data_IF_749262922290
#
_entry.id   IF_749262922290
#
_cell.length_a   1.000
_cell.length_b   1.000
_cell.length_c   1.000
_cell.angle_alpha   90.00
_cell.angle_beta   90.00
_cell.angle_gamma   90.00
#
_symmetry.space_group_name_H-M   'P 1'
#
loop_
_entity.id
_entity.type
_entity.pdbx_description
1 polymer ?
#
# COMPACT_ATOMS: atom_id res chain seq x y z
N UNK A 1 15.15 -24.11 29.99
CA UNK A 1 15.11 -24.00 28.47
C UNK A 1 13.78 -22.80 28.58
N UNK A 2 13.96 -21.13 28.44
CA UNK A 2 13.06 -20.52 28.45
C UNK A 2 12.82 -20.47 27.20
N UNK A 3 11.22 -20.98 26.68
CA UNK A 3 10.76 -20.77 25.35
C UNK A 3 9.58 -19.64 25.66
N UNK A 4 10.01 -18.82 26.13
CA UNK A 4 8.76 -17.89 26.55
C UNK A 4 9.07 -16.36 25.37
N UNK A 5 10.01 -16.21 25.02
CA UNK A 5 9.98 -15.01 24.09
C UNK A 5 10.48 -14.65 23.09
N UNK A 6 9.85 -16.01 22.11
CA UNK A 6 9.35 -15.87 21.19
C UNK A 6 8.62 -15.44 20.73
N UNK A 7 7.54 -14.23 21.07
CA UNK A 7 6.45 -13.81 20.80
C UNK A 7 6.73 -13.24 19.75
N UNK A 8 5.23 -12.34 19.28
CA UNK A 8 4.50 -11.55 18.49
C UNK A 8 5.87 -10.24 17.92
N UNK A 9 6.74 -9.68 18.99
CA UNK A 9 8.25 -9.19 18.87
C UNK A 9 9.29 -9.87 18.19
N UNK A 10 9.24 -10.81 17.64
CA UNK A 10 10.30 -11.31 16.43
C UNK A 10 10.04 -11.45 14.98
N UNK A 11 8.56 -10.68 15.45
CA UNK A 11 7.63 -10.57 13.64
C UNK A 11 8.09 -8.93 13.45
N UNK A 12 8.31 -8.39 14.18
CA UNK A 12 8.40 -6.50 13.98
C UNK A 12 9.55 -6.43 13.59
N UNK A 13 10.01 -5.23 12.40
CA UNK A 13 11.28 -5.32 11.71
C UNK A 13 12.39 -4.34 12.99
N UNK A 14 13.55 -4.21 13.05
CA UNK A 14 14.08 -3.45 13.67
C UNK A 14 14.03 -2.08 13.18
N UNK A 15 14.32 -0.92 14.43
CA UNK A 15 14.09 0.52 13.88
C UNK A 15 14.98 1.12 12.67
N UNK A 16 15.83 0.42 12.28
CA UNK A 16 16.79 0.57 11.18
C UNK A 16 15.68 0.29 9.82
N UNK A 17 14.90 -0.99 10.21
CA UNK A 17 14.47 -1.06 8.82
C UNK A 17 12.84 -0.22 8.58
N UNK A 18 12.79 -0.05 9.94
CA UNK A 18 11.48 0.77 9.90
C UNK A 18 12.19 2.29 9.84
N UNK A 19 12.77 3.05 9.62
CA UNK A 19 13.47 4.17 9.22
C UNK A 19 13.28 4.07 7.78
N UNK A 20 14.51 2.84 7.07
CA UNK A 20 14.60 3.11 5.75
C UNK A 20 12.79 2.78 4.97
N UNK A 21 11.91 1.72 5.70
CA UNK A 21 10.74 1.60 5.04
C UNK A 21 10.02 2.92 4.91
N UNK A 22 10.23 4.39 6.45
CA UNK A 22 9.76 5.55 5.98
C UNK A 22 10.61 6.75 4.96
N UNK A 23 11.66 6.38 5.08
CA UNK A 23 12.02 6.82 4.19
C UNK A 23 12.00 7.00 2.33
N UNK A 24 11.40 5.72 2.77
CA UNK A 24 11.85 4.91 1.30
C UNK A 24 9.88 5.85 0.56
N UNK A 25 9.22 5.82 1.56
CA UNK A 25 7.48 6.50 1.02
C UNK A 25 7.89 8.03 0.61
N UNK A 26 9.03 8.42 0.99
CA UNK A 26 9.31 10.03 0.54
C UNK A 26 9.19 10.15 -1.05
N UNK A 27 10.37 9.72 -1.52
CA UNK A 27 10.54 9.55 -3.26
C UNK A 27 9.17 9.17 -3.61
N UNK A 28 8.39 7.91 -3.25
CA UNK A 28 7.58 7.42 -4.08
C UNK A 28 6.13 8.53 -4.06
N UNK A 29 5.82 8.71 -2.64
CA UNK A 29 4.82 10.09 -2.43
C UNK A 29 4.72 11.29 -3.12
N UNK A 30 6.14 11.50 -3.39
CA UNK A 30 6.91 12.64 -4.38
C UNK A 30 6.79 12.66 -5.48
N UNK A 31 6.71 11.70 -6.25
CA UNK A 31 6.42 11.04 -7.62
C UNK A 31 5.21 10.90 -8.31
N UNK A 32 4.18 10.08 -6.91
CA UNK A 32 3.01 10.04 -7.44
C UNK A 32 2.41 11.46 -7.17
N UNK A 33 2.70 12.50 -5.83
CA UNK A 33 2.21 13.65 -5.93
C UNK A 33 2.24 14.86 -7.26
N UNK A 34 3.54 15.03 -8.07
CA UNK A 34 3.69 15.33 -9.02
C UNK A 34 2.61 14.70 -9.84
N UNK A 35 2.81 13.39 -10.32
CA UNK A 35 1.94 12.80 -11.15
C UNK A 35 0.67 13.18 -10.93
N UNK A 36 0.07 13.15 -10.44
CA UNK A 36 -1.63 13.50 -9.55
C UNK A 36 -1.85 14.98 -10.39
N UNK A 37 -0.57 15.52 -9.85
CA UNK A 37 -0.81 17.44 -10.22
C UNK A 37 -0.69 17.84 -11.74
N UNK A 38 -0.10 16.91 -12.50
CA UNK A 38 0.83 16.51 -13.83
C UNK A 38 -0.65 16.49 -15.35
N UNK A 39 -1.57 15.15 -14.45
CA UNK A 39 -2.36 14.67 -15.22
C UNK A 39 -3.84 15.26 -14.93
N UNK A 40 -3.97 16.72 -14.27
CA UNK A 40 -4.66 17.54 -14.25
C UNK A 40 -4.50 19.04 -15.18
N UNK A 41 -5.12 19.71 -15.19
CA UNK A 41 -5.05 20.94 -16.12
C UNK A 41 -3.71 21.54 -15.89
N UNK A 42 -3.32 21.42 -16.60
CA UNK A 42 -1.51 22.42 -16.54
C UNK A 42 -1.65 23.97 -16.76
N UNK A 43 -2.84 24.68 -16.54
CA UNK A 43 -3.32 25.94 -16.80
C UNK A 43 -3.36 25.84 -15.15
N UNK A 44 -3.84 25.49 -14.74
CA UNK A 44 -4.13 25.60 -13.23
C UNK A 44 -3.13 26.22 -12.29
N UNK A 45 -1.85 25.75 -12.25
CA UNK A 45 -0.94 25.41 -11.55
C UNK A 45 -0.99 24.75 -10.83
N UNK A 46 0.01 24.66 -9.92
CA UNK A 46 0.40 23.25 -8.96
C UNK A 46 -0.13 23.66 -7.72
N UNK A 47 -1.07 23.39 -7.15
CA UNK A 47 -1.40 23.49 -5.74
C UNK A 47 -1.08 22.52 -4.47
N UNK A 48 -0.16 22.60 -3.84
CA UNK A 48 0.76 21.73 -2.74
C UNK A 48 -0.75 20.94 -1.93
N UNK A 49 -1.51 22.09 -1.65
CA UNK A 49 -2.51 21.06 -0.43
C UNK A 49 -3.54 20.17 -1.06
N UNK A 50 -3.44 20.34 -2.13
CA UNK A 50 -4.67 19.46 -3.43
C UNK A 50 -3.58 18.16 -3.63
N UNK A 51 -2.61 18.52 -3.81
CA UNK A 51 -1.72 17.40 -4.13
C UNK A 51 -1.30 16.58 -3.17
N UNK A 52 -1.44 17.00 -1.77
CA UNK A 52 -1.03 16.47 -0.26
C UNK A 52 -2.48 15.36 0.07
N UNK A 53 -3.07 16.21 0.09
CA UNK A 53 -4.53 15.39 0.13
C UNK A 53 -4.90 14.43 -0.26
N UNK A 54 -4.58 14.36 -2.01
CA UNK A 54 -4.66 13.65 -3.03
C UNK A 54 -3.87 12.37 -2.96
N UNK A 55 -2.96 12.64 -2.86
CA UNK A 55 -1.54 11.59 -2.32
C UNK A 55 -1.65 10.71 -1.26
N UNK A 56 -2.15 11.43 -0.03
CA UNK A 56 -2.46 11.02 0.88
C UNK A 56 -3.57 10.12 1.39
N UNK A 57 -4.83 10.75 0.29
CA UNK A 57 -5.89 9.86 0.05
C UNK A 57 -5.89 8.13 -0.49
N UNK A 58 -4.61 8.79 -1.33
CA UNK A 58 -4.48 7.21 -2.31
C UNK A 58 -3.04 6.52 -1.64
N UNK A 59 -2.23 6.68 -1.21
CA UNK A 59 -0.93 5.77 -0.74
C UNK A 59 -1.29 6.07 0.77
N UNK A 60 -1.80 6.68 1.79
CA UNK A 60 -2.02 6.46 2.83
C UNK A 60 -2.76 5.09 3.17
N UNK A 61 -3.47 4.29 2.90
CA UNK A 61 -4.23 3.50 3.04
C UNK A 61 -3.06 2.26 2.63
N UNK A 62 -2.09 2.21 1.16
CA UNK A 62 -1.24 1.22 1.14
C UNK A 62 -0.37 1.23 1.98
N UNK A 63 0.27 2.24 2.40
CA UNK A 63 1.59 2.67 3.62
C UNK A 63 0.96 1.46 4.89
N UNK A 64 -0.51 1.59 5.30
CA UNK A 64 -1.28 1.05 6.23
C UNK A 64 -1.17 -0.45 6.31
N UNK A 65 -1.77 -0.62 4.95
CA UNK A 65 -1.64 -2.01 4.66
C UNK A 65 -0.32 -3.08 4.93
N UNK A 66 0.63 -2.21 4.02
CA UNK A 66 1.94 -2.68 3.61
C UNK A 66 2.81 -3.11 5.36
N UNK A 67 2.60 -2.49 6.11
CA UNK A 67 3.26 -2.55 7.69
C UNK A 67 2.89 -4.31 7.79
N UNK A 68 1.41 -4.29 6.93
CA UNK A 68 0.97 -6.11 7.80
C UNK A 68 1.53 -7.02 6.78
N UNK A 69 2.45 -6.88 5.64
CA UNK A 69 2.87 -7.60 4.78
C UNK A 69 4.36 -8.15 5.35
N UNK A 70 5.11 -7.28 6.50
CA UNK A 70 6.13 -7.51 7.36
C UNK A 70 6.22 -8.67 7.71
N UNK A 71 4.85 -9.10 9.07
CA UNK A 71 4.59 -9.91 9.72
C UNK A 71 4.37 -11.00 9.19
N UNK A 72 3.41 -11.11 8.21
CA UNK A 72 3.13 -12.10 7.46
C UNK A 72 3.99 -13.06 6.80
N UNK A 73 5.29 -11.71 5.95
CA UNK A 73 6.35 -12.49 5.25
C UNK A 73 7.47 -13.85 6.51
N UNK A 74 6.99 -13.02 7.71
CA UNK A 74 8.37 -13.52 8.51
C UNK A 74 7.68 -14.70 8.92
N UNK A 75 5.98 -14.81 8.93
CA UNK A 75 4.99 -15.93 9.59
C UNK A 75 5.78 -17.14 8.60
N UNK A 76 5.41 -17.33 6.65
CA UNK A 76 5.81 -17.75 6.24
C UNK A 76 7.33 -18.30 6.33
N UNK A 77 8.24 -17.23 5.93
CA UNK A 77 9.54 -17.93 6.10
C UNK A 77 9.69 -18.64 7.45
N UNK A 78 9.20 -18.78 8.93
CA UNK A 78 9.40 -20.14 9.52
C UNK A 78 8.89 -21.10 9.36
N UNK A 79 7.76 -21.13 8.23
CA UNK A 79 7.03 -22.15 7.84
C UNK A 79 7.80 -23.31 6.80
N UNK A 80 8.76 -22.86 6.40
CA UNK A 80 9.39 -23.52 5.54
C UNK A 80 9.22 -23.84 4.19
N UNK A 81 8.19 -23.40 3.86
CA UNK A 81 6.92 -23.81 3.00
C UNK A 81 8.12 -23.94 1.41
N UNK A 82 7.69 -24.73 0.58
CA UNK A 82 8.09 -25.18 -0.16
C UNK A 82 8.13 -23.99 -1.52
N UNK A 83 8.92 -23.63 -2.24
CA UNK A 83 9.29 -21.84 -3.29
C UNK A 83 7.80 -22.21 -3.96
N UNK A 84 7.03 -22.86 -4.32
CA UNK A 84 6.28 -22.82 -5.39
C UNK A 84 4.97 -22.53 -4.36
N UNK A 85 5.34 -23.11 -2.83
CA UNK A 85 3.58 -22.69 -1.65
C UNK A 85 4.34 -21.32 -1.59
N UNK A 86 5.73 -20.61 -1.37
CA UNK A 86 6.10 -19.20 -1.18
C UNK A 86 5.28 -18.17 -2.33
N UNK A 87 5.41 -18.25 -3.67
CA UNK A 87 4.91 -17.91 -4.80
C UNK A 87 3.66 -17.63 -5.43
N UNK A 88 2.36 -18.90 -4.59
CA UNK A 88 1.34 -18.95 -4.72
C UNK A 88 0.83 -18.47 -3.53
N UNK A 89 1.25 -18.13 -2.33
CA UNK A 89 0.84 -17.44 -0.82
C UNK A 89 0.99 -15.89 -1.34
N UNK A 90 2.16 -15.53 -1.75
CA UNK A 90 2.38 -14.40 -1.89
C UNK A 90 1.81 -13.44 -3.04
N UNK A 91 1.91 -14.31 -4.07
CA UNK A 91 0.86 -13.73 -5.42
C UNK A 91 -0.74 -13.74 -5.02
N UNK A 92 -1.14 -14.80 -4.54
CA UNK A 92 -2.71 -14.46 -3.39
C UNK A 92 -2.40 -13.54 -2.19
N UNK A 93 -1.54 -13.01 -1.30
CA UNK A 93 -1.53 -12.36 -0.69
C UNK A 93 -1.32 -10.53 -1.86
N UNK A 94 -0.64 -10.99 -2.61
CA UNK A 94 -0.52 -9.57 -3.49
C UNK A 94 -2.00 -8.64 -3.82
N UNK A 95 -2.64 -9.62 -4.30
CA UNK A 95 -4.11 -9.80 -4.84
C UNK A 95 -4.90 -9.22 -3.74
N UNK A 96 -4.83 -9.81 -2.66
CA UNK A 96 -5.65 -9.33 -1.09
C UNK A 96 -4.90 -7.72 -1.06
N UNK A 97 -4.12 -7.51 -0.71
CA UNK A 97 -3.68 -6.34 -0.24
C UNK A 97 -3.68 -5.65 -1.60
N UNK A 98 -4.13 -5.37 -2.81
CA UNK A 98 -4.52 -4.42 -3.71
C UNK A 98 -5.93 -4.11 -3.95
N UNK A 99 -6.41 -5.49 -3.74
CA UNK A 99 -7.91 -4.98 -3.33
C UNK A 99 -8.63 -4.51 -2.40
N UNK A 100 -8.08 -4.54 -1.31
CA UNK A 100 -7.87 -4.29 0.10
C UNK A 100 -7.61 -2.31 0.09
N UNK A 101 -6.44 -2.52 -0.78
CA UNK A 101 -6.05 -1.25 -0.87
C UNK A 101 -6.98 -0.29 -1.80
N UNK A 102 -7.70 -0.51 -3.00
CA UNK A 102 -8.60 -0.25 -3.63
C UNK A 102 -9.85 0.16 -3.17
N UNK A 103 -10.65 -1.02 -2.34
CA UNK A 103 -11.72 -1.00 -1.00
C UNK A 103 -11.60 0.14 -0.39
N UNK A 104 -9.97 0.61 0.33
CA UNK A 104 -9.90 1.44 1.13
C UNK A 104 -9.97 2.48 0.79
N UNK A 105 -9.51 3.11 -0.93
CA UNK A 105 -9.84 4.26 -1.14
C UNK A 105 -11.15 4.38 -1.58
N UNK A 106 -12.27 3.43 -1.84
CA UNK A 106 -13.23 3.20 -1.80
C UNK A 106 -13.76 4.03 -1.01
N UNK A 107 -13.69 3.59 0.03
CA UNK A 107 -14.23 4.14 1.31
C UNK A 107 -14.09 5.50 1.73
N UNK A 108 -12.98 6.04 1.91
CA UNK A 108 -12.91 7.15 1.78
C UNK A 108 -13.42 7.82 0.85
N UNK A 109 -13.65 8.08 -0.80
CA UNK A 109 -13.99 8.60 -1.20
C UNK A 109 -15.67 8.23 -0.86
N UNK A 110 -16.16 7.39 -1.07
CA UNK A 110 -17.75 7.37 -0.36
C UNK A 110 -18.14 8.01 0.64
N UNK A 111 -17.27 7.99 1.66
CA UNK A 111 -17.33 8.81 3.08
C UNK A 111 -17.08 10.64 2.59
N UNK A 112 -16.45 10.96 2.15
CA UNK A 112 -15.78 12.72 1.87
C UNK A 112 -16.46 12.70 0.65
N UNK A 113 -16.66 12.11 -0.22
CA UNK A 113 -17.31 12.71 -1.61
C UNK A 113 -18.52 12.10 -1.98
N UNK A 114 -19.36 10.93 -1.31
CA UNK A 114 -20.12 10.81 -1.70
C UNK A 114 -20.30 9.36 -2.81
N UNK A 115 -21.05 8.81 -3.22
CA UNK A 115 -21.77 7.42 -3.81
C UNK A 115 -20.95 7.22 -4.96
N UNK A 116 -21.38 8.61 -5.84
CA UNK A 116 -20.87 8.48 -7.42
C UNK A 116 -20.36 8.64 -7.71
N UNK A 117 -19.14 9.33 -7.39
CA UNK A 117 -17.57 10.47 -6.89
C UNK A 117 -17.22 8.62 -6.47
N UNK A 118 -17.37 7.80 -5.89
CA UNK A 118 -16.65 6.39 -5.47
C UNK A 118 -16.72 5.92 -6.81
N UNK A 119 -17.71 5.41 -7.27
CA UNK A 119 -18.37 4.51 -8.45
C UNK A 119 -17.35 4.78 -9.75
N UNK A 120 -17.53 6.44 -9.94
CA UNK A 120 -16.46 7.01 -11.08
C UNK A 120 -15.30 6.80 -11.07
N UNK A 121 -14.60 6.85 -9.36
CA UNK A 121 -13.33 6.58 -8.92
C UNK A 121 -13.28 4.99 -9.53
N UNK A 122 -14.21 4.24 -9.25
CA UNK A 122 -13.72 2.66 -9.45
C UNK A 122 -13.77 1.94 -10.02
N UNK A 123 -14.91 2.44 -11.74
CA UNK A 123 -14.44 2.49 -13.04
C UNK A 123 -13.58 2.29 -13.54
N UNK A 124 -12.73 3.74 -13.36
CA UNK A 124 -12.10 4.03 -13.93
C UNK A 124 -10.24 3.82 -13.17
N UNK A 125 -10.28 3.12 -12.38
CA UNK A 125 -8.94 2.65 -11.82
C UNK A 125 -8.45 1.25 -11.08
N UNK A 126 -9.67 0.66 -11.47
CA UNK A 126 -9.85 -1.06 -10.59
C UNK A 126 -8.55 -1.25 -11.24
N UNK A 127 -8.20 -1.71 -13.11
CA UNK A 127 -7.42 -2.44 -13.49
C UNK A 127 -5.75 -1.90 -12.81
N UNK A 128 -5.59 -0.76 -13.32
CA UNK A 128 -4.57 -0.12 -12.81
C UNK A 128 -3.85 -0.20 -11.11
N UNK A 129 -4.73 0.24 -10.10
CA UNK A 129 -4.97 0.17 -8.90
C UNK A 129 -4.62 -1.41 -8.74
N UNK A 130 -5.15 -2.57 -9.23
CA UNK A 130 -4.67 -4.30 -9.45
C UNK A 130 -3.27 -4.07 -9.30
N UNK A 131 -2.57 -4.01 -10.55
CA UNK A 131 -1.29 -4.06 -11.11
C UNK A 131 -0.12 -3.33 -10.32
N UNK A 132 -0.41 -2.24 -9.46
CA UNK A 132 0.47 -1.28 -8.81
C UNK A 132 0.07 -1.51 -7.32
N UNK A 133 -0.52 -1.95 -6.98
CA UNK A 133 -1.54 -2.41 -5.92
C UNK A 133 -0.22 -3.90 -5.81
N UNK A 134 0.01 -5.01 -6.62
CA UNK A 134 0.57 -6.02 -6.50
C UNK A 134 2.14 -5.45 -6.53
N UNK A 135 2.58 -4.82 -7.64
CA UNK A 135 4.32 -4.21 -8.03
C UNK A 135 4.39 -3.55 -6.23
N UNK A 136 3.86 -3.22 -6.02
CA UNK A 136 3.93 -2.22 -4.61
C UNK A 136 4.18 -3.23 -3.03
N UNK A 137 3.28 -4.29 -3.43
CA UNK A 137 3.78 -5.66 -2.68
C UNK A 137 4.81 -6.30 -2.56
N UNK A 138 5.26 -6.43 -3.77
CA UNK A 138 6.66 -7.24 -4.15
C UNK A 138 7.85 -6.47 -4.28
N UNK A 139 7.79 -5.05 -3.94
CA UNK A 139 8.74 -4.29 -3.80
C UNK A 139 8.62 -3.77 -2.14
N UNK A 140 8.25 -4.45 -1.16
CA UNK A 140 8.12 -3.96 0.06
C UNK A 140 8.83 -5.51 0.69
#
# INVERSE_FOLDING_TARGET
MHLADTGWQALWPPAAVWRAYLLGWVPLATVYMVAAETDGDWLRGFDLWSALHGTGRNLGPAFVLLIAVWPYSGWMERRQFSPLRLMVNHGGMALVFSWSWHALIYAVIWASQGLEQAERARANWFIWQTMWGMMLYWAA
#
